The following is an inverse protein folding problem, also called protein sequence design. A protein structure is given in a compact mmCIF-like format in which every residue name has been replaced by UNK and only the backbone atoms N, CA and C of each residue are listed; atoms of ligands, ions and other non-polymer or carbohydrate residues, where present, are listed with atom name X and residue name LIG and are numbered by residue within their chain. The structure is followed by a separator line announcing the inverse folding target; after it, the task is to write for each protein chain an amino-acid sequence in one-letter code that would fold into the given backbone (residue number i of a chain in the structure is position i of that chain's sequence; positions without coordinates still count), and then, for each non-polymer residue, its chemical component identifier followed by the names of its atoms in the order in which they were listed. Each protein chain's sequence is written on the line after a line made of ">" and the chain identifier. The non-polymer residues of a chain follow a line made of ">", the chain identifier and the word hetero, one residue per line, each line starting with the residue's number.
data_IF_821834197238
#
_entry.id   IF_821834197238
#
_cell.length_a   1.000
_cell.length_b   1.000
_cell.length_c   1.000
_cell.angle_alpha   90.00
_cell.angle_beta   90.00
_cell.angle_gamma   90.00
#
_symmetry.space_group_name_H-M   'P 1'
#
loop_
_entity.id
_entity.type
_entity.pdbx_description
1 polymer ?
#
# COMPACT_ATOMS: atom_id res chain seq x y z
N UNK A 1 -10.27 -21.06 5.21
CA UNK A 1 -10.88 -19.85 6.06
C UNK A 1 -10.29 -18.94 5.23
N UNK A 2 -11.22 -18.22 4.59
CA UNK A 2 -10.72 -16.75 3.88
C UNK A 2 -10.47 -15.47 5.25
N UNK A 3 -8.95 -15.39 4.67
CA UNK A 3 -8.73 -14.04 5.28
C UNK A 3 -8.11 -12.88 4.18
N UNK A 4 -7.75 -11.61 4.72
CA UNK A 4 -7.48 -10.75 3.89
C UNK A 4 -5.99 -10.44 4.29
N UNK A 5 -4.93 -10.23 2.83
CA UNK A 5 -4.11 -9.81 3.09
C UNK A 5 -3.48 -8.62 2.41
N UNK A 6 -2.25 -8.01 2.98
CA UNK A 6 -2.04 -6.60 1.67
C UNK A 6 -0.90 -7.30 0.90
N UNK A 7 -1.22 -7.03 -0.51
CA UNK A 7 -0.27 -6.80 -2.08
C UNK A 7 0.15 -5.87 -2.33
N UNK A 8 0.57 -6.06 -2.95
CA UNK A 8 1.75 -5.13 -4.39
C UNK A 8 1.68 -5.10 -5.46
N UNK A 9 1.18 -4.36 -6.00
CA UNK A 9 1.54 -4.56 -7.83
C UNK A 9 0.43 -5.82 -8.58
N UNK A 10 -0.32 -6.21 -7.33
CA UNK A 10 -1.30 -7.62 -8.07
C UNK A 10 -1.49 -7.45 -9.38
N UNK A 11 -1.34 -9.04 -10.39
CA UNK A 11 -1.37 -9.62 -11.66
C UNK A 11 -0.24 -8.71 -12.09
N UNK A 12 0.94 -8.32 -11.51
CA UNK A 12 1.91 -7.91 -12.45
C UNK A 12 3.10 -8.94 -12.04
N UNK A 13 4.49 -8.74 -12.83
CA UNK A 13 5.12 -9.61 -12.65
C UNK A 13 6.12 -9.35 -11.38
N UNK A 14 6.25 -7.82 -10.91
CA UNK A 14 6.74 -7.29 -9.95
C UNK A 14 5.83 -7.47 -8.37
N UNK A 15 4.51 -8.74 -8.28
CA UNK A 15 3.53 -9.44 -7.19
C UNK A 15 4.71 -9.16 -5.84
N UNK A 16 4.07 -8.24 -4.84
CA UNK A 16 5.00 -8.87 -3.48
C UNK A 16 3.48 -8.48 -2.84
N UNK A 17 3.67 -9.91 -1.56
CA UNK A 17 3.04 -9.73 -0.39
C UNK A 17 3.73 -8.30 0.55
N UNK A 18 2.65 -7.61 1.49
CA UNK A 18 3.74 -7.31 2.43
C UNK A 18 4.15 -7.91 3.80
N UNK A 19 4.78 -7.64 4.47
CA UNK A 19 5.49 -8.60 5.72
C UNK A 19 5.96 -7.31 6.48
N UNK A 20 6.10 -8.09 8.07
CA UNK A 20 7.02 -7.60 8.92
C UNK A 20 7.86 -8.11 9.24
N UNK A 21 9.37 -7.44 9.33
CA UNK A 21 10.61 -7.84 9.91
C UNK A 21 10.54 -7.92 11.28
N UNK A 22 10.87 -8.80 12.06
CA UNK A 22 10.49 -8.69 13.68
C UNK A 22 12.11 -8.65 14.17
N UNK A 23 12.59 -7.40 14.78
CA UNK A 23 14.02 -7.33 14.75
C UNK A 23 14.84 -8.51 15.77
N UNK A 24 14.45 -8.95 16.23
CA UNK A 24 14.77 -9.95 17.26
C UNK A 24 15.26 -11.51 16.56
N UNK A 25 14.09 -11.95 15.74
CA UNK A 25 14.37 -12.70 14.80
C UNK A 25 14.46 -12.44 13.23
N UNK A 26 15.43 -13.16 12.55
CA UNK A 26 15.72 -12.40 10.93
C UNK A 26 14.75 -13.07 10.26
N UNK A 27 13.47 -13.11 10.64
CA UNK A 27 12.22 -13.79 10.19
C UNK A 27 11.15 -13.06 9.27
N UNK A 28 10.64 -12.79 8.30
CA UNK A 28 9.58 -11.70 8.05
C UNK A 28 8.32 -12.26 8.37
N UNK A 29 7.10 -11.68 8.49
CA UNK A 29 5.77 -11.98 9.07
C UNK A 29 4.93 -11.22 8.57
N UNK A 30 4.04 -12.87 7.53
CA UNK A 30 2.60 -12.01 7.09
C UNK A 30 1.59 -11.81 8.46
N UNK A 31 0.79 -11.08 8.00
CA UNK A 31 -0.54 -10.27 8.42
C UNK A 31 -1.73 -10.95 7.91
N UNK A 32 -2.48 -11.92 8.35
CA UNK A 32 -3.39 -12.43 7.80
C UNK A 32 -4.82 -11.64 8.54
N UNK A 33 -5.76 -10.71 8.28
CA UNK A 33 -6.93 -10.32 8.95
C UNK A 33 -7.80 -11.30 8.41
N UNK A 34 -8.71 -11.24 9.83
CA UNK A 34 -9.91 -11.80 9.47
C UNK A 34 -11.04 -11.29 9.00
N UNK A 35 -11.02 -9.74 8.88
CA UNK A 35 -11.75 -8.63 8.36
C UNK A 35 -10.94 -7.38 7.20
N UNK A 36 -11.66 -7.59 6.30
CA UNK A 36 -11.23 -6.51 5.25
C UNK A 36 -11.19 -5.07 5.53
N UNK A 37 -11.95 -4.58 6.39
CA UNK A 37 -12.08 -3.60 7.05
C UNK A 37 -10.71 -3.25 7.69
N UNK A 38 -10.39 -4.04 8.45
CA UNK A 38 -9.31 -4.39 9.28
C UNK A 38 -7.94 -4.27 8.77
N UNK A 39 -8.09 -4.58 7.30
CA UNK A 39 -6.44 -4.92 6.29
C UNK A 39 -6.86 -4.09 5.61
N UNK A 40 -7.37 -3.60 5.73
CA UNK A 40 -7.89 -1.24 4.65
C UNK A 40 -7.24 -0.49 5.64
N UNK A 41 -7.90 -0.52 6.99
CA UNK A 41 -7.25 0.20 8.01
C UNK A 41 -5.64 0.68 8.19
N UNK A 42 -5.26 -0.68 8.44
CA UNK A 42 -4.15 -0.87 8.33
C UNK A 42 -3.28 -0.85 7.17
N UNK A 43 -3.38 -1.02 5.84
CA UNK A 43 -2.89 -0.39 4.62
C UNK A 43 -2.94 1.62 4.52
N UNK A 44 -3.71 2.15 5.13
CA UNK A 44 -4.03 3.11 5.24
C UNK A 44 -2.89 3.89 5.81
N UNK A 45 -2.75 3.11 7.07
CA UNK A 45 -1.44 3.47 7.74
C UNK A 45 -0.46 3.43 7.31
N UNK A 46 0.11 2.41 6.45
CA UNK A 46 0.93 2.28 5.58
C UNK A 46 1.58 3.21 4.96
N UNK A 47 0.28 3.38 4.31
CA UNK A 47 0.63 4.76 3.09
C UNK A 47 0.99 6.09 3.70
N UNK A 48 -0.06 6.33 4.97
CA UNK A 48 0.98 7.32 6.03
C UNK A 48 2.01 7.39 6.37
N UNK A 49 2.87 6.25 6.28
CA UNK A 49 4.06 6.14 6.47
C UNK A 49 5.03 6.54 5.04
N UNK A 50 4.39 6.78 4.32
CA UNK A 50 5.15 7.26 2.67
C UNK A 50 5.41 5.64 2.30
N UNK A 51 5.10 4.00 2.48
CA UNK A 51 4.48 3.27 1.98
C UNK A 51 3.76 3.36 0.34
N UNK A 52 3.89 2.27 -0.22
CA UNK A 52 3.13 2.36 -1.60
C UNK A 52 1.59 1.81 -0.79
N UNK A 53 1.19 2.19 -2.02
CA UNK A 53 -0.51 2.30 -1.79
C UNK A 53 -0.88 0.28 -2.04
N UNK A 54 -1.06 -0.71 -0.97
CA UNK A 54 -1.29 -2.00 -0.93
C UNK A 54 -2.81 -2.17 -1.08
N UNK A 55 -2.83 -3.08 -2.12
CA UNK A 55 -4.55 -3.98 -2.56
C UNK A 55 -4.38 -5.15 -1.40
N UNK A 56 -5.92 -4.68 -0.64
CA UNK A 56 -6.65 -5.65 -0.04
C UNK A 56 -7.06 -6.82 -0.89
N UNK A 57 -6.22 -8.04 -0.72
CA UNK A 57 -6.75 -9.16 -1.30
C UNK A 57 -7.49 -10.21 -1.03
N UNK A 58 -8.74 -11.06 -1.12
CA UNK A 58 -9.28 -12.14 -0.28
C UNK A 58 -8.81 -13.05 -0.48
N UNK A 59 -8.23 -14.35 0.45
CA UNK A 59 -7.32 -15.54 -0.22
C UNK A 59 -7.89 -16.32 0.93
N UNK A 60 -7.80 -17.78 0.61
CA UNK A 60 -7.66 -19.20 1.78
C UNK A 60 -6.68 -19.20 2.66
N UNK A 61 -6.70 -18.96 3.94
CA UNK A 61 -5.79 -19.02 5.05
C UNK A 61 -4.83 -20.14 4.65
N UNK A 62 -5.26 -21.29 4.19
CA UNK A 62 -4.08 -22.52 3.82
C UNK A 62 -3.15 -21.86 2.93
N UNK A 63 -3.70 -21.35 1.85
CA UNK A 63 -2.56 -20.87 0.47
C UNK A 63 -1.47 -20.36 1.27
N UNK A 64 -2.30 -18.83 2.06
CA UNK A 64 -1.28 -17.94 2.81
C UNK A 64 0.11 -18.65 3.92
N UNK A 65 -0.78 -20.21 4.14
CA UNK A 65 0.03 -20.54 5.25
C UNK A 65 1.24 -21.41 4.35
N UNK A 66 1.07 -21.92 3.06
CA UNK A 66 1.88 -22.92 1.90
C UNK A 66 2.74 -21.86 1.68
N UNK A 67 2.12 -20.86 1.29
CA UNK A 67 3.18 -19.69 0.93
C UNK A 67 4.49 -19.33 2.19
N UNK A 68 3.88 -19.16 3.39
CA UNK A 68 5.14 -19.12 4.27
C UNK A 68 5.68 -20.05 4.63
N UNK A 69 5.02 -21.25 4.40
CA UNK A 69 6.09 -22.27 5.07
C UNK A 69 7.21 -21.96 3.87
N UNK A 70 7.47 -22.08 2.48
CA UNK A 70 7.93 -22.15 1.30
C UNK A 70 8.67 -21.05 1.86
N UNK A 71 8.73 -20.08 1.99
CA UNK A 71 9.45 -18.91 2.18
C UNK A 71 10.22 -18.68 3.28
N UNK A 72 9.81 -19.41 4.39
CA UNK A 72 10.39 -19.65 5.59
C UNK A 72 10.19 -18.32 6.36
N UNK A 73 8.51 -17.96 5.87
CA UNK A 73 8.11 -16.53 6.69
C UNK A 73 6.89 -17.45 7.54
N UNK A 74 7.05 -16.51 8.97
CA UNK A 74 6.02 -16.80 9.94
C UNK A 74 4.58 -16.15 9.18
N UNK A 75 3.59 -16.86 9.86
CA UNK A 75 2.41 -16.40 9.79
C UNK A 75 0.96 -15.94 10.57
N UNK A 76 0.85 -14.96 11.00
CA UNK A 76 -0.33 -14.34 11.95
C UNK A 76 -1.77 -13.93 12.12
N UNK A 77 -2.39 -14.76 12.29
CA UNK A 77 -3.88 -14.20 12.09
C UNK A 77 -3.96 -13.03 13.02
N UNK A 78 -4.75 -12.18 12.45
CA UNK A 78 -5.32 -11.01 12.61
C UNK A 78 -6.72 -11.05 12.86
N UNK A 79 -6.98 -11.05 14.80
CA UNK A 79 -8.53 -11.20 14.97
C UNK A 79 -9.26 -9.74 14.22
N UNK A 80 -10.77 -9.97 14.02
CA UNK A 80 -11.57 -9.16 13.72
C UNK A 80 -12.02 -8.15 14.79
N UNK A 81 -11.84 -6.62 14.69
CA UNK A 81 -11.46 -5.73 15.54
C UNK A 81 -10.14 -5.12 15.93
N UNK A 82 -8.65 -6.17 15.71
CA UNK A 82 -8.17 -6.04 16.16
C UNK A 82 -7.27 -4.65 15.94
N UNK A 83 -6.88 -3.13 16.23
CA UNK A 83 -6.28 -2.65 16.27
C UNK A 83 -4.75 -2.84 15.68
N UNK A 84 -4.14 -3.20 14.72
CA UNK A 84 -3.30 -3.87 14.46
C UNK A 84 -2.54 -2.91 13.82
N UNK A 85 -1.27 -1.75 14.36
CA UNK A 85 -0.77 -1.00 13.81
C UNK A 85 0.72 -0.70 13.17
N UNK A 86 1.07 -0.37 12.00
CA UNK A 86 2.50 -0.61 11.73
C UNK A 86 3.69 -0.44 12.41
N UNK A 87 4.88 -1.16 12.48
CA UNK A 87 5.30 -0.61 13.03
C UNK A 87 6.60 0.90 12.10
N UNK A 88 6.69 1.71 13.20
CA UNK A 88 7.61 3.30 12.60
C UNK A 88 8.67 3.20 11.57
N UNK A 89 9.09 1.68 11.89
CA UNK A 89 10.43 1.47 10.93
C UNK A 89 10.04 1.39 9.16
N UNK A 90 10.16 2.05 8.35
CA UNK A 90 10.76 1.72 7.04
C UNK A 90 11.22 0.68 6.69
N UNK A 91 11.25 -0.21 6.40
CA UNK A 91 12.79 -0.82 5.44
C UNK A 91 12.73 0.02 4.10
N UNK A 92 14.25 0.44 4.17
CA UNK A 92 14.73 1.45 2.86
C UNK A 92 14.67 0.58 1.37
N UNK A 93 14.47 -0.42 1.87
CA UNK A 93 14.39 -1.65 0.73
C UNK A 93 13.69 -2.57 0.59
N UNK A 94 12.69 -2.85 -0.12
CA UNK A 94 12.17 -4.11 -0.40
C UNK A 94 12.40 -4.67 -1.56
N UNK A 95 12.74 -6.01 -1.93
CA UNK A 95 12.70 -6.62 -3.10
C UNK A 95 12.18 -6.29 -4.52
N UNK A 96 10.78 -6.26 -3.86
CA UNK A 96 9.82 -6.37 -4.82
C UNK A 96 9.79 -4.75 -5.68
N UNK A 97 10.67 -3.99 -4.79
CA UNK A 97 10.74 -2.47 -5.63
C UNK A 97 12.11 -2.29 -6.47
N UNK A 98 12.79 -3.66 -6.58
CA UNK A 98 14.20 -3.95 -7.33
C UNK A 98 13.91 -3.51 -8.99
N UNK A 99 13.34 -3.25 -9.74
CA UNK A 99 12.72 -2.99 -11.28
C UNK A 99 12.10 -1.81 -11.26
N UNK A 100 11.67 -0.74 -10.61
CA UNK A 100 11.20 0.43 -10.56
C UNK A 100 11.45 1.35 -9.75
N UNK A 101 12.46 2.23 -10.40
CA UNK A 101 12.79 3.76 -9.74
C UNK A 101 11.34 4.40 -9.21
N UNK A 102 10.59 4.15 -7.72
CA UNK A 102 10.39 5.07 -7.27
C UNK A 102 10.74 6.26 -7.35
N UNK A 103 11.01 7.55 -7.79
CA UNK A 103 11.99 8.39 -7.40
C UNK A 103 11.31 9.34 -6.19
N UNK A 104 12.33 9.37 -5.67
CA UNK A 104 12.38 9.82 -4.11
C UNK A 104 11.48 11.25 -4.14
N UNK A 105 10.62 10.78 -3.23
CA UNK A 105 9.76 11.82 -2.95
C UNK A 105 10.21 13.05 -2.72
N UNK A 106 10.57 14.10 -3.47
CA UNK A 106 10.89 15.44 -3.01
C UNK A 106 9.71 15.87 -2.55
N UNK A 107 10.52 16.20 -1.41
CA UNK A 107 10.10 17.48 -0.45
C UNK A 107 9.77 18.67 -1.45
N UNK A 108 8.76 18.90 -1.99
CA UNK A 108 8.30 20.63 -1.96
C UNK A 108 8.57 20.89 -3.48
N UNK A 109 7.80 20.82 -4.25
CA UNK A 109 7.58 21.69 -5.42
C UNK A 109 6.52 21.10 -6.33
N UNK A 110 5.71 22.62 -5.53
CA UNK A 110 4.35 23.72 -6.43
C UNK A 110 3.13 22.51 -6.62
N UNK A 111 2.44 23.69 -6.01
CA UNK A 111 0.97 23.08 -6.75
C UNK A 111 0.64 23.02 -8.35
N UNK A 112 0.41 22.35 -9.44
CA UNK A 112 0.15 22.33 -10.74
C UNK A 112 -1.06 23.61 -10.85
N UNK A 113 -0.42 24.91 -11.06
CA UNK A 113 -1.05 25.94 -11.68
C UNK A 113 -0.55 26.06 -12.70
N UNK A 114 -0.73 25.76 -14.09
CA UNK A 114 -0.54 25.87 -15.20
C UNK A 114 -2.02 26.08 -16.02
N UNK A 115 -2.94 26.14 -15.67
CA UNK A 115 -4.18 26.81 -16.84
C UNK A 115 -3.73 28.14 -16.18
N UNK A 116 -2.71 29.17 -17.36
CA UNK A 116 -2.88 30.64 -17.03
C UNK A 116 -3.69 31.22 -17.01
N UNK A 117 -3.46 32.36 -15.63
CA UNK A 117 -5.03 33.19 -15.39
C UNK A 117 -5.51 33.58 -16.64
N UNK A 118 -4.80 34.07 -17.54
CA UNK A 118 -5.91 34.47 -19.18
C UNK A 118 -6.34 32.86 -19.80
N UNK A 119 -6.05 31.93 -19.29
CA UNK A 119 -6.67 31.00 -19.57
C UNK A 119 -8.16 31.08 -19.08
N UNK A 120 -8.35 30.83 -17.61
CA UNK A 120 -9.55 31.44 -16.84
C UNK A 120 -10.37 32.57 -17.29
N UNK A 121 -9.33 33.59 -17.65
CA UNK A 121 -10.25 34.85 -18.24
C UNK A 121 -11.27 34.70 -19.53
N UNK A 122 -10.38 33.92 -20.16
CA UNK A 122 -10.70 33.55 -21.41
C UNK A 122 -12.04 32.33 -21.61
N UNK A 123 -12.05 31.50 -20.75
CA UNK A 123 -12.97 30.38 -20.61
C UNK A 123 -14.06 31.56 -19.77
N UNK A 124 -14.41 32.22 -18.50
CA UNK A 124 -15.20 33.16 -18.24
C UNK A 124 -16.02 34.10 -19.35
N UNK A 125 -15.24 34.78 -20.13
CA UNK A 125 -15.79 35.84 -21.09
C UNK A 125 -16.15 35.17 -22.07
N UNK A 126 -16.00 33.46 -22.38
CA UNK A 126 -16.95 32.80 -23.34
C UNK A 126 -18.39 32.56 -22.75
N UNK A 127 -18.28 31.99 -21.81
CA UNK A 127 -19.84 32.03 -20.60
C UNK A 127 -20.52 32.94 -20.71
N UNK A 128 -19.89 34.46 -20.56
CA UNK A 128 -20.97 34.88 -20.33
C UNK A 128 -21.57 35.73 -21.86
N UNK A 129 -21.16 35.12 -22.52
CA UNK A 129 -22.04 35.59 -24.16
C UNK A 129 -22.17 34.19 -24.86
N UNK A 130 -22.99 33.54 -24.01
CA UNK A 130 -24.39 32.70 -24.38
C UNK A 130 -24.98 32.61 -23.59
N UNK A 131 -25.72 33.60 -23.00
CA UNK A 131 -26.71 34.32 -22.23
C UNK A 131 -27.11 35.31 -23.02
#
# INVERSE_FOLDING_TARGET
>A
MRVYVLLFNPGTENEGIHTLKLKDEDRNVVLMFESEEDATRYGLLLEAQDFLSPNVEEIESEEVEEFCEEANYDCVIVPEGTLAIPPEAVLEATDWQADGEVPPAEEEAEPPSDMSGTELDAIRQRLEKLL
#
